data_IF_412756342567
#
_entry.id   IF_412756342567
#
_cell.length_a   1.000
_cell.length_b   1.000
_cell.length_c   1.000
_cell.angle_alpha   90.00
_cell.angle_beta   90.00
_cell.angle_gamma   90.00
#
_symmetry.space_group_name_H-M   'P 1'
#
loop_
_entity.id
_entity.type
_entity.pdbx_description
1 polymer ?
#
# COMPACT_ATOMS: atom_id res chain seq x y z
N UNK A 1 11.05 -16.27 -2.67
CA UNK A 1 11.26 -15.06 -2.19
C UNK A 1 10.25 -14.02 -1.90
N UNK A 2 10.32 -13.62 -1.00
CA UNK A 2 9.06 -12.50 -0.76
C UNK A 2 9.74 -11.25 -1.14
N UNK A 3 9.16 -10.47 -1.59
CA UNK A 3 9.56 -9.40 -2.05
C UNK A 3 8.36 -7.68 -1.92
N UNK A 4 8.89 -6.51 -1.39
CA UNK A 4 8.01 -5.72 -0.62
C UNK A 4 7.35 -4.74 -2.02
N UNK A 5 6.00 -4.87 -2.71
CA UNK A 5 5.32 -3.85 -3.53
C UNK A 5 4.63 -2.90 -2.91
N UNK A 6 5.19 -1.42 -2.64
CA UNK A 6 4.65 -0.34 -2.48
C UNK A 6 3.23 0.15 -3.39
N UNK A 7 2.27 0.44 -3.04
CA UNK A 7 0.71 0.98 -3.70
C UNK A 7 0.77 2.10 -2.85
N UNK A 8 0.94 3.61 -3.75
CA UNK A 8 1.11 4.61 -3.83
C UNK A 8 -0.29 5.47 -4.46
N UNK A 9 -1.33 6.53 -4.15
CA UNK A 9 -1.92 7.26 -4.77
C UNK A 9 -1.20 8.42 -5.17
N UNK A 10 -1.52 8.86 -6.56
CA UNK A 10 -0.88 10.47 -7.09
C UNK A 10 -2.32 11.70 -6.69
N UNK A 11 -1.84 12.26 -6.89
CA UNK A 11 -2.38 13.91 -6.55
C UNK A 11 -3.73 13.88 -7.79
N UNK A 12 -3.68 12.98 -8.53
CA UNK A 12 -5.05 12.65 -9.27
C UNK A 12 -5.56 11.57 -9.33
N UNK A 13 -5.51 10.83 -7.67
CA UNK A 13 -6.81 9.94 -7.35
C UNK A 13 -5.95 8.36 -8.05
N UNK A 14 -5.35 7.85 -9.16
CA UNK A 14 -4.62 6.74 -9.54
C UNK A 14 -3.98 6.32 -9.07
N UNK A 15 -3.44 4.84 -8.86
CA UNK A 15 -2.88 4.22 -8.02
C UNK A 15 -1.48 3.78 -8.80
N UNK A 16 -0.39 3.22 -8.36
CA UNK A 16 0.55 2.71 -8.55
C UNK A 16 1.17 1.73 -7.86
N UNK A 17 1.67 0.78 -8.58
CA UNK A 17 2.89 -0.33 -7.70
C UNK A 17 3.77 -0.63 -8.36
N UNK A 18 4.84 -0.08 -7.15
CA UNK A 18 6.17 -0.81 -7.71
C UNK A 18 6.79 -1.74 -6.70
N UNK A 19 7.90 -2.55 -7.14
CA UNK A 19 8.58 -3.15 -6.41
C UNK A 19 10.12 -2.36 -5.58
N UNK A 20 10.16 -2.57 -4.12
CA UNK A 20 10.45 -1.58 -3.23
C UNK A 20 11.53 -2.51 -2.36
N UNK A 21 12.42 -3.33 -3.39
CA UNK A 21 13.25 -4.18 -2.70
C UNK A 21 14.59 -4.77 -3.46
N UNK A 22 15.89 -3.37 -2.92
CA UNK A 22 17.11 -3.64 -3.35
C UNK A 22 18.08 -5.08 -4.08
N UNK A 23 17.30 -6.08 -3.66
CA UNK A 23 17.74 -7.13 -4.85
C UNK A 23 17.27 -7.48 -5.72
N UNK A 24 16.43 -6.65 -6.27
CA UNK A 24 15.15 -7.21 -7.44
C UNK A 24 16.31 -6.06 -8.25
N UNK A 25 16.70 -6.51 -9.30
CA UNK A 25 17.18 -5.90 -10.88
C UNK A 25 16.80 -5.36 -11.60
N UNK A 26 15.05 -5.32 -11.76
CA UNK A 26 14.46 -5.46 -12.80
C UNK A 26 13.13 -4.46 -11.84
N UNK A 27 12.52 -3.53 -13.18
CA UNK A 27 11.37 -2.99 -12.58
C UNK A 27 10.01 -3.18 -12.92
N UNK A 28 8.96 -3.49 -12.55
CA UNK A 28 7.73 -3.69 -12.74
C UNK A 28 6.94 -2.29 -11.80
N UNK A 29 5.97 -1.84 -12.94
CA UNK A 29 4.72 -0.74 -12.34
C UNK A 29 3.46 -1.60 -12.96
N UNK A 30 2.98 -1.53 -12.08
CA UNK A 30 1.37 -1.17 -12.36
C UNK A 30 0.44 -0.29 -12.22
N UNK A 31 -0.50 0.13 -12.66
CA UNK A 31 -1.09 1.38 -12.15
C UNK A 31 -2.64 0.59 -12.32
N UNK A 32 -3.50 1.84 -12.36
CA UNK A 32 -5.01 1.53 -12.12
C UNK A 32 -5.59 2.78 -11.59
N UNK A 33 -6.98 2.84 -11.58
CA UNK A 33 -8.09 3.63 -10.90
C UNK A 33 -8.43 3.13 -9.65
N UNK A 34 -7.80 2.08 -9.38
CA UNK A 34 -8.23 1.19 -7.72
C UNK A 34 -6.97 0.39 -7.33
N UNK A 35 -7.16 0.15 -5.99
CA UNK A 35 -5.99 -1.15 -5.78
C UNK A 35 -5.95 -2.30 -6.52
N UNK A 36 -7.51 -2.67 -6.64
CA UNK A 36 -7.51 -4.40 -7.40
C UNK A 36 -6.94 -4.03 -8.48
N UNK A 37 -7.42 -2.94 -9.53
CA UNK A 37 -7.05 -2.81 -10.63
C UNK A 37 -5.34 -2.59 -10.92
N UNK A 38 -4.36 -2.26 -9.79
CA UNK A 38 -3.41 -1.46 -9.98
C UNK A 38 -2.12 -2.81 -9.42
N UNK A 39 -3.16 -3.88 -8.63
CA UNK A 39 -2.30 -5.22 -8.74
C UNK A 39 -2.60 -6.21 -9.56
N UNK A 40 -3.24 -6.30 -10.51
CA UNK A 40 -3.49 -6.83 -11.03
C UNK A 40 -2.92 -6.41 -12.25
N UNK A 41 -2.65 -5.32 -12.52
CA UNK A 41 -1.64 -4.59 -13.87
C UNK A 41 -0.32 -4.65 -13.28
N UNK A 42 0.06 -4.88 -11.83
CA UNK A 42 1.95 -5.19 -11.36
C UNK A 42 2.00 -6.48 -12.34
N UNK A 43 0.64 -7.41 -11.37
CA UNK A 43 1.27 -9.25 -11.76
C UNK A 43 1.09 -9.36 -13.43
N UNK A 44 0.16 -8.48 -14.39
CA UNK A 44 0.60 -9.11 -15.96
C UNK A 44 1.79 -8.65 -15.87
N UNK A 45 2.17 -7.18 -15.71
CA UNK A 45 4.00 -6.85 -15.85
C UNK A 45 4.79 -7.71 -15.51
N UNK A 46 4.29 -8.29 -14.49
CA UNK A 46 5.40 -9.13 -14.09
C UNK A 46 5.51 -10.47 -14.52
N UNK A 47 4.91 -11.09 -15.07
CA UNK A 47 4.29 -12.35 -16.06
C UNK A 47 4.92 -12.16 -17.57
N UNK A 48 4.78 -10.69 -17.69
CA UNK A 48 5.74 -10.61 -19.10
C UNK A 48 6.69 -10.56 -19.23
N UNK A 49 7.32 -9.84 -17.95
CA UNK A 49 8.47 -9.65 -17.66
C UNK A 49 9.49 -11.07 -17.90
N UNK A 50 8.43 -12.18 -16.97
CA UNK A 50 9.05 -13.34 -16.79
C UNK A 50 9.25 -14.05 -17.99
N UNK A 51 8.48 -14.26 -19.05
CA UNK A 51 8.26 -14.36 -20.15
C UNK A 51 9.55 -14.25 -21.08
N UNK A 52 9.82 -12.72 -20.66
CA UNK A 52 10.65 -12.15 -21.87
C UNK A 52 12.26 -12.65 -21.63
N UNK A 53 12.34 -12.99 -20.05
CA UNK A 53 13.53 -13.20 -19.22
C UNK A 53 13.64 -14.66 -19.81
N UNK A 54 12.62 -15.75 -19.96
CA UNK A 54 12.96 -17.04 -20.34
C UNK A 54 12.99 -17.31 -21.75
N UNK A 55 12.67 -16.31 -22.18
CA UNK A 55 12.09 -16.47 -24.10
C UNK A 55 13.56 -15.77 -24.60
N UNK A 56 14.80 -15.36 -23.52
CA UNK A 56 15.84 -14.86 -23.95
C UNK A 56 17.05 -16.02 -23.07
N UNK A 57 16.68 -17.70 -22.88
CA UNK A 57 17.49 -18.12 -22.53
C UNK A 57 18.06 -17.69 -21.01
N UNK A 58 17.24 -17.39 -20.24
CA UNK A 58 17.51 -16.42 -18.90
C UNK A 58 17.27 -17.21 -18.12
N UNK A 59 17.95 -17.44 -16.65
CA UNK A 59 16.87 -18.21 -15.96
C UNK A 59 16.47 -17.29 -14.98
N UNK A 60 14.89 -17.44 -14.31
CA UNK A 60 14.16 -16.78 -13.51
C UNK A 60 13.65 -17.20 -12.51
N UNK A 61 13.50 -16.92 -11.24
CA UNK A 61 12.97 -18.01 -9.93
C UNK A 61 11.92 -16.77 -9.90
N UNK A 62 10.76 -17.54 -9.52
CA UNK A 62 9.40 -16.93 -9.31
C UNK A 62 9.81 -15.82 -7.69
N UNK A 63 8.78 -14.73 -7.64
CA UNK A 63 8.84 -14.19 -6.61
C UNK A 63 7.57 -14.06 -5.71
N UNK A 64 7.21 -13.96 -4.73
CA UNK A 64 6.03 -13.86 -4.13
C UNK A 64 5.84 -12.11 -3.84
N UNK A 65 4.84 -12.05 -3.85
CA UNK A 65 4.64 -10.45 -3.37
C UNK A 65 4.07 -9.82 -1.85
N UNK A 66 4.18 -9.23 -1.36
CA UNK A 66 3.91 -8.50 -0.18
C UNK A 66 3.25 -6.87 -0.38
N UNK A 67 1.93 -6.89 -1.00
CA UNK A 67 1.45 -5.65 -1.25
C UNK A 67 1.43 -4.83 -0.11
N UNK A 68 2.07 -3.81 0.16
CA UNK A 68 2.10 -2.95 1.20
C UNK A 68 1.58 -1.10 0.73
N UNK A 69 0.64 -0.87 1.20
CA UNK A 69 -0.20 0.39 1.11
C UNK A 69 1.05 1.50 1.84
N UNK A 70 1.34 2.58 0.89
CA UNK A 70 2.04 3.30 1.17
C UNK A 70 1.01 4.47 2.56
N UNK A 71 1.30 4.55 3.82
CA UNK A 71 0.74 5.20 4.70
C UNK A 71 -0.20 6.33 4.60
N UNK A 72 0.48 7.50 3.88
CA UNK A 72 -0.02 8.83 3.71
C UNK A 72 -0.57 8.53 2.63
N UNK A 73 -0.92 7.56 1.87
CA UNK A 73 -1.88 7.26 0.82
C UNK A 73 -3.13 6.48 0.85
N UNK A 74 -2.81 5.84 2.01
CA UNK A 74 -4.13 5.38 3.03
C UNK A 74 -4.62 6.24 3.19
N UNK A 75 -4.27 6.95 3.71
CA UNK A 75 -4.92 7.57 4.93
C UNK A 75 -5.81 9.00 4.15
N UNK A 76 -4.87 9.42 2.84
CA UNK A 76 -5.60 10.32 1.80
C UNK A 76 -6.84 9.81 1.47
N UNK A 77 -6.87 8.72 0.73
CA UNK A 77 -7.89 7.86 0.48
C UNK A 77 -8.83 7.59 0.81
N UNK A 78 -9.08 7.65 2.11
CA UNK A 78 -9.91 7.41 2.99
C UNK A 78 -10.74 8.36 3.85
N UNK A 79 -9.86 9.75 3.88
CA UNK A 79 -10.07 10.77 4.54
C UNK A 79 -11.70 11.69 4.16
N UNK A 80 -12.47 10.85 3.73
CA UNK A 80 -13.64 11.39 3.42
C UNK A 80 -14.82 10.11 4.63
N UNK A 81 -13.94 9.33 4.89
CA UNK A 81 -14.56 7.94 5.64
C UNK A 81 -13.87 7.92 7.25
N UNK A 82 -12.74 8.28 7.13
CA UNK A 82 -12.00 8.29 8.63
C UNK A 82 -11.18 9.49 8.75
N UNK A 83 -11.78 10.51 9.27
CA UNK A 83 -11.83 11.87 9.66
C UNK A 83 -10.71 11.71 10.22
N UNK A 84 -9.76 12.78 10.77
CA UNK A 84 -8.09 13.42 11.67
C UNK A 84 -9.07 12.82 13.40
N UNK A 85 -10.24 13.58 14.04
CA UNK A 85 -10.87 12.81 14.80
C UNK A 85 -11.16 11.50 14.76
N UNK A 86 -11.41 10.72 14.14
CA UNK A 86 -11.76 9.29 13.85
C UNK A 86 -10.63 8.70 14.26
N UNK A 87 -9.90 9.25 13.43
CA UNK A 87 -8.25 8.53 13.67
C UNK A 87 -7.78 8.76 14.47
N UNK A 88 -7.35 9.95 15.51
CA UNK A 88 -6.72 10.43 16.75
C UNK A 88 -7.86 9.62 17.93
N UNK A 89 -8.84 9.45 17.64
CA UNK A 89 -9.38 8.19 18.76
C UNK A 89 -9.51 7.30 18.70
N UNK A 90 -9.35 6.56 17.28
CA UNK A 90 -8.81 5.03 17.41
C UNK A 90 -6.99 4.90 17.31
N UNK A 91 -6.26 5.80 17.50
CA UNK A 91 -5.21 5.70 17.20
C UNK A 91 -4.28 6.35 18.78
N UNK A 92 -5.20 6.67 19.23
CA UNK A 92 -4.72 7.58 20.51
C UNK A 92 -3.87 8.76 20.26
N UNK A 93 -3.06 8.80 18.64
CA UNK A 93 -2.31 9.86 17.83
C UNK A 93 -2.62 11.71 18.33
N UNK A 94 -2.44 12.27 18.11
CA UNK A 94 -2.91 13.65 18.05
C UNK A 94 -3.58 14.08 16.38
N UNK A 95 -4.34 14.88 16.55
CA UNK A 95 -4.77 15.34 15.22
C UNK A 95 -3.71 16.02 14.11
N UNK A 96 -3.01 16.74 14.70
CA UNK A 96 -1.94 17.71 13.93
C UNK A 96 -0.87 16.71 13.45
N UNK A 97 -0.62 15.85 14.42
CA UNK A 97 0.44 14.77 13.46
C UNK A 97 0.15 13.96 12.46
N UNK A 98 -1.14 12.91 12.86
CA UNK A 98 -2.12 12.56 11.73
C UNK A 98 -1.99 13.52 10.84
N UNK A 99 -2.58 14.59 10.47
CA UNK A 99 -2.68 16.00 9.52
C UNK A 99 -1.08 15.89 8.65
N UNK A 100 -0.31 15.95 9.36
CA UNK A 100 1.15 15.72 8.44
C UNK A 100 1.31 13.81 8.21
N UNK A 101 1.09 13.35 8.40
CA UNK A 101 1.38 11.75 7.63
C UNK A 101 0.23 11.73 6.76
N UNK A 102 -1.01 12.63 6.38
CA UNK A 102 -1.85 12.51 5.26
C UNK A 102 -1.10 13.27 4.31
N UNK A 103 -1.09 14.80 5.03
CA UNK A 103 -0.37 15.14 3.83
C UNK A 103 1.31 15.06 3.18
N UNK A 104 1.95 13.57 3.57
CA UNK A 104 3.18 13.66 3.81
C UNK A 104 4.29 14.71 4.15
N UNK A 105 3.77 15.33 4.70
CA UNK A 105 5.09 16.60 5.65
C UNK A 105 5.71 15.64 6.14
N UNK A 106 5.33 14.57 7.25
CA UNK A 106 6.13 13.81 8.35
C UNK A 106 5.82 12.10 7.78
N UNK A 107 7.02 11.32 7.77
CA UNK A 107 6.98 10.03 7.52
C UNK A 107 6.88 9.75 8.64
N UNK A 108 5.66 8.48 9.52
CA UNK A 108 5.99 7.70 10.62
C UNK A 108 6.87 6.47 10.67
N UNK A 109 7.35 6.40 11.68
CA UNK A 109 8.37 5.59 12.33
C UNK A 109 7.45 4.27 12.08
N UNK A 110 8.25 2.89 11.97
CA UNK A 110 7.70 1.66 11.35
C UNK A 110 6.77 1.19 12.51
N UNK A 111 7.21 1.80 14.30
CA UNK A 111 6.09 1.59 15.43
C UNK A 111 4.74 2.07 15.10
N UNK A 112 4.68 3.36 14.55
CA UNK A 112 3.45 4.41 14.57
C UNK A 112 2.80 3.61 13.40
N UNK A 113 3.24 3.34 12.27
CA UNK A 113 2.70 2.67 10.99
C UNK A 113 1.86 1.45 11.90
N UNK A 114 2.71 0.55 12.36
CA UNK A 114 2.05 -0.45 13.29
C UNK A 114 0.67 0.12 13.88
N UNK A 115 1.23 0.98 14.58
CA UNK A 115 0.08 1.00 15.39
C UNK A 115 -1.34 1.85 14.56
N UNK A 116 -0.91 2.57 13.55
CA UNK A 116 -2.51 3.06 12.77
C UNK A 116 -3.04 1.24 12.60
N UNK A 117 -2.00 1.01 11.66
CA UNK A 117 -2.59 -0.22 10.87
C UNK A 117 -3.40 -0.97 11.93
N UNK A 118 -2.98 -1.39 13.13
CA UNK A 118 -3.03 -2.72 14.28
C UNK A 118 -5.04 -1.57 14.59
N UNK A 119 -4.45 -0.40 14.44
CA UNK A 119 -5.68 0.54 15.32
C UNK A 119 -7.20 0.48 14.25
N UNK A 120 -6.83 0.49 12.77
CA UNK A 120 -8.23 0.99 11.89
C UNK A 120 -8.23 -0.86 11.67
N UNK A 121 -7.42 -1.96 11.67
CA UNK A 121 -7.83 -3.53 11.29
C UNK A 121 -8.82 -3.75 12.53
N UNK A 122 -8.48 -3.35 13.62
CA UNK A 122 -9.33 -3.73 15.19
C UNK A 122 -10.77 -2.99 14.83
N UNK A 123 -10.77 -1.80 14.40
CA UNK A 123 -12.15 -1.19 14.32
C UNK A 123 -12.87 -1.94 12.94
N UNK A 124 -12.10 -2.33 11.98
CA UNK A 124 -12.97 -3.07 10.95
C UNK A 124 -13.02 -3.96 11.49
N UNK A 125 -12.54 -5.17 11.86
CA UNK A 125 -12.93 -6.28 12.97
C UNK A 125 -14.52 -6.47 13.89
N UNK A 126 -14.51 -4.89 14.34
CA UNK A 126 -15.59 -4.68 14.84
C UNK A 126 -17.06 -4.44 14.37
N UNK A 127 -16.46 -3.53 13.41
CA UNK A 127 -17.60 -3.29 12.38
C UNK A 127 -18.05 -4.44 11.74
N UNK A 128 -17.42 -5.45 11.24
CA UNK A 128 -17.88 -6.45 10.32
C UNK A 128 -18.64 -7.65 11.46
N UNK A 129 -18.26 -7.45 12.60
CA UNK A 129 -19.23 -8.24 13.33
C UNK A 129 -20.75 -7.68 14.01
N UNK A 130 -20.73 -6.44 13.38
CA UNK A 130 -21.84 -5.77 13.72
C UNK A 130 -23.00 -6.17 13.05
N UNK A 131 -24.19 -6.22 13.29
CA UNK A 131 -25.27 -7.00 13.15
C UNK A 131 -26.59 -5.75 13.51
N UNK A 132 -27.29 -5.35 12.08
CA UNK A 132 -28.32 -4.64 12.39
C UNK A 132 -29.84 -5.17 11.76
#
# INVERSE_FOLDING_TARGET
>A
MKVTVIIEQNSKGRYSAYISDKRIKFGVLGEGKTVDETVEDFMVGYEEMKETYLSEGKSFSDLEFDFKYDIASFLSSYSNVLSLAGLSHLTGLNQGLLSHYVTGRKKPKQKTVSKIKNSVQAFGKTLSKGDF
#
